data_IF_878616111405
#
_entry.id   IF_878616111405
#
_cell.length_a   1.000
_cell.length_b   1.000
_cell.length_c   1.000
_cell.angle_alpha   90.00
_cell.angle_beta   90.00
_cell.angle_gamma   90.00
#
_symmetry.space_group_name_H-M   'P 1'
#
loop_
_entity.id
_entity.type
_entity.pdbx_description
1 polymer ?
#
# COMPACT_ATOMS: atom_id res chain seq x y z
N UNK A 1 19.53 37.58 28.93
CA UNK A 1 18.31 37.69 29.78
C UNK A 1 17.04 36.79 29.88
N UNK A 2 16.36 36.50 31.23
CA UNK A 2 15.75 34.94 30.96
C UNK A 2 14.46 35.05 29.80
N UNK A 3 14.30 36.34 29.50
CA UNK A 3 13.38 36.45 28.20
C UNK A 3 13.96 35.81 26.97
N UNK A 4 15.40 35.96 26.75
CA UNK A 4 15.56 35.54 25.30
C UNK A 4 16.26 34.09 25.25
N UNK A 5 16.25 33.12 26.37
CA UNK A 5 16.38 31.86 27.05
C UNK A 5 15.05 31.10 26.93
N UNK A 6 13.89 31.98 27.18
CA UNK A 6 12.49 31.34 26.87
C UNK A 6 12.41 31.23 25.38
N UNK A 7 12.63 31.77 24.60
CA UNK A 7 12.43 32.14 23.25
C UNK A 7 13.32 30.93 22.62
N UNK A 8 14.66 30.32 22.94
CA UNK A 8 15.40 29.85 22.45
C UNK A 8 14.96 28.04 23.01
N UNK A 9 14.34 27.92 23.39
CA UNK A 9 13.59 26.73 24.04
C UNK A 9 12.20 26.27 23.26
N UNK A 10 11.56 26.91 22.60
CA UNK A 10 10.43 26.61 21.87
C UNK A 10 11.05 25.30 20.93
N UNK A 11 10.10 24.55 20.74
CA UNK A 11 10.15 23.60 19.44
C UNK A 11 8.43 23.63 19.24
N UNK A 12 8.23 23.37 17.76
CA UNK A 12 7.43 23.23 17.03
C UNK A 12 6.30 22.36 17.57
N UNK A 13 5.25 22.43 17.51
CA UNK A 13 3.89 21.16 17.69
C UNK A 13 5.02 19.85 16.99
N UNK A 14 4.97 20.00 15.96
CA UNK A 14 5.31 19.18 14.70
C UNK A 14 6.85 18.76 15.56
N UNK A 15 7.87 19.11 15.89
CA UNK A 15 9.09 18.03 16.45
C UNK A 15 8.55 17.48 18.03
N UNK A 16 7.87 18.57 18.52
CA UNK A 16 7.41 17.70 19.82
C UNK A 16 6.76 16.08 19.66
N UNK A 17 6.11 16.28 19.10
CA UNK A 17 4.75 14.83 18.18
C UNK A 17 6.50 14.12 17.72
N UNK A 18 7.03 14.24 16.95
CA UNK A 18 8.11 13.21 16.38
C UNK A 18 8.82 13.06 17.40
N UNK A 19 9.53 13.95 18.30
CA UNK A 19 10.29 13.36 19.27
C UNK A 19 10.08 12.63 20.63
N UNK A 20 8.49 12.77 20.98
CA UNK A 20 7.66 11.97 21.90
C UNK A 20 7.39 10.02 20.91
N UNK A 21 6.89 10.45 19.42
CA UNK A 21 6.57 9.10 18.62
C UNK A 21 7.86 8.19 18.12
N UNK A 22 8.65 8.76 17.49
CA UNK A 22 9.98 8.31 17.09
C UNK A 22 10.50 7.08 17.99
N UNK A 23 10.94 7.38 19.01
CA UNK A 23 11.53 6.34 19.95
C UNK A 23 10.61 5.08 20.44
N UNK A 24 9.33 5.35 20.15
CA UNK A 24 8.04 4.28 20.29
C UNK A 24 7.78 3.56 19.09
N UNK A 25 8.14 4.14 18.08
CA UNK A 25 7.91 3.32 16.44
C UNK A 25 8.78 2.60 16.07
N UNK A 26 9.66 3.22 16.27
CA UNK A 26 11.45 3.22 15.97
C UNK A 26 11.73 1.51 16.23
N UNK A 27 11.77 0.34 14.99
CA UNK A 27 12.28 -0.56 15.19
C UNK A 27 13.63 -1.14 14.68
N UNK A 28 14.59 -1.68 15.11
CA UNK A 28 16.02 -1.82 14.43
C UNK A 28 15.88 -2.89 13.70
N UNK A 29 15.10 -3.64 13.13
CA UNK A 29 14.96 -4.77 12.35
C UNK A 29 13.48 -4.62 11.59
N UNK A 30 12.73 -3.76 11.23
CA UNK A 30 11.21 -3.80 11.24
C UNK A 30 10.96 -5.39 10.25
N UNK A 31 10.18 -6.37 10.59
CA UNK A 31 9.38 -6.93 9.83
C UNK A 31 8.36 -6.72 10.04
N UNK A 32 7.40 -6.67 9.24
CA UNK A 32 6.28 -6.20 8.78
C UNK A 32 5.30 -7.40 8.45
N UNK A 33 3.79 -7.17 8.46
CA UNK A 33 2.84 -8.00 8.10
C UNK A 33 1.39 -7.39 7.60
N UNK A 34 1.31 -7.52 6.30
CA UNK A 34 0.65 -6.68 5.83
C UNK A 34 -0.57 -7.31 5.27
N UNK A 35 -1.69 -7.09 5.52
CA UNK A 35 -3.43 -7.86 5.35
C UNK A 35 -4.09 -6.96 4.88
N UNK A 36 -4.80 -7.18 3.79
CA UNK A 36 -5.87 -6.37 3.27
C UNK A 36 -7.18 -7.59 3.38
N UNK A 37 -7.95 -6.90 3.42
CA UNK A 37 -9.44 -7.66 3.02
C UNK A 37 -10.27 -6.57 2.24
N UNK A 38 -10.98 -7.07 1.11
CA UNK A 38 -11.87 -6.01 0.30
C UNK A 38 -13.07 -7.25 0.17
N UNK A 39 -13.79 -6.24 0.32
CA UNK A 39 -15.47 -7.41 0.57
C UNK A 39 -16.41 -6.26 -0.91
N UNK A 40 -16.96 -6.89 -1.53
CA UNK A 40 -17.93 -6.44 -2.73
C UNK A 40 -19.05 -7.20 -2.42
N UNK A 41 -20.09 -6.59 -2.34
CA UNK A 41 -21.54 -6.97 -2.28
C UNK A 41 -22.65 -5.92 -3.56
N UNK A 42 -23.14 -7.38 -3.98
CA UNK A 42 -23.77 -6.78 -5.44
C UNK A 42 -24.49 -8.04 -5.70
N UNK A 43 -25.07 -7.83 -7.54
CA UNK A 43 -25.53 -8.80 -7.90
C UNK A 43 -24.92 -9.50 -9.04
N UNK A 44 -24.93 -10.39 -9.55
CA UNK A 44 -25.03 -11.29 -10.95
C UNK A 44 -25.68 -11.99 -11.42
N UNK A 45 -26.54 -11.33 -13.25
CA UNK A 45 -27.51 -11.95 -13.55
C UNK A 45 -29.03 -11.91 -12.61
N UNK A 46 -28.90 -11.16 -11.81
CA UNK A 46 -30.23 -10.85 -11.01
C UNK A 46 -29.73 -11.77 -9.50
N UNK A 47 -28.97 -12.36 -8.87
CA UNK A 47 -28.42 -13.14 -8.01
C UNK A 47 -27.82 -12.76 -7.29
N UNK A 48 -27.87 -12.22 -5.66
CA UNK A 48 -27.12 -11.78 -4.86
C UNK A 48 -25.90 -12.38 -4.98
N UNK A 49 -24.76 -11.61 -4.72
CA UNK A 49 -23.56 -12.23 -4.93
C UNK A 49 -22.43 -11.27 -3.64
N UNK A 50 -21.74 -12.07 -2.93
CA UNK A 50 -20.22 -11.62 -2.10
C UNK A 50 -19.48 -11.73 -2.29
N UNK A 51 -18.31 -11.08 -3.15
CA UNK A 51 -16.84 -11.65 -3.23
C UNK A 51 -15.94 -11.03 -2.07
N UNK A 52 -15.09 -11.36 -1.21
CA UNK A 52 -13.97 -11.51 -0.75
C UNK A 52 -12.89 -11.75 -1.49
N UNK A 53 -12.01 -10.61 -1.04
CA UNK A 53 -10.86 -10.71 -1.53
C UNK A 53 -9.76 -10.68 -0.37
N UNK A 54 -9.11 -11.39 -0.28
CA UNK A 54 -7.93 -11.40 0.96
C UNK A 54 -6.56 -11.71 0.41
N UNK A 55 -5.85 -10.46 0.98
CA UNK A 55 -4.35 -10.06 0.48
C UNK A 55 -3.43 -10.23 1.93
N UNK A 56 -2.38 -11.18 2.07
CA UNK A 56 -1.34 -11.48 3.35
C UNK A 56 -0.43 -11.11 2.54
N UNK A 57 0.62 -10.45 3.36
CA UNK A 57 2.38 -10.32 2.71
C UNK A 57 2.97 -10.24 3.85
N UNK A 58 4.17 -10.63 3.95
CA UNK A 58 5.02 -10.80 4.87
C UNK A 58 6.19 -10.12 4.78
N UNK A 59 7.47 -9.82 5.52
CA UNK A 59 8.86 -9.35 5.50
C UNK A 59 9.66 -10.04 3.97
N UNK A 60 10.24 -10.34 3.54
CA UNK A 60 10.63 -10.94 2.74
C UNK A 60 12.47 -11.00 2.67
N UNK A 61 12.56 -12.21 3.69
CA UNK A 61 14.25 -12.53 3.72
C UNK A 61 14.93 -12.88 2.86
N UNK A 62 14.49 -13.15 1.36
CA UNK A 62 15.48 -13.32 0.36
C UNK A 62 15.38 -11.70 0.01
N UNK A 63 14.94 -11.28 -0.32
CA UNK A 63 14.90 -9.37 -1.35
C UNK A 63 15.46 -8.39 0.09
N UNK A 64 15.19 -8.77 0.99
CA UNK A 64 14.94 -7.89 2.27
C UNK A 64 13.92 -6.95 2.57
N UNK A 65 12.97 -6.90 1.58
CA UNK A 65 11.67 -6.33 1.46
C UNK A 65 10.77 -6.11 2.36
N UNK A 66 10.50 -4.87 3.07
CA UNK A 66 8.80 -4.87 3.59
C UNK A 66 8.28 -5.51 3.07
N UNK A 67 7.15 -6.25 3.56
CA UNK A 67 5.52 -6.31 3.05
C UNK A 67 5.12 -4.91 2.26
N UNK A 68 5.44 -3.61 2.96
CA UNK A 68 4.30 -2.37 2.76
C UNK A 68 5.20 -2.20 1.51
N UNK A 69 7.04 -1.98 1.86
CA UNK A 69 7.49 -1.47 0.28
C UNK A 69 7.27 -2.16 -0.61
N UNK A 70 6.93 -3.33 -1.07
CA UNK A 70 6.35 -4.48 -2.00
C UNK A 70 5.22 -3.95 -2.55
N UNK A 71 3.91 -3.84 -1.50
CA UNK A 71 3.03 -3.44 -2.03
C UNK A 71 2.71 -2.19 -2.47
N UNK A 72 3.58 -0.80 -1.89
CA UNK A 72 3.92 0.48 -2.53
C UNK A 72 4.66 0.57 -3.80
N UNK A 73 5.85 0.10 -3.82
CA UNK A 73 7.11 -0.01 -4.81
C UNK A 73 6.47 -1.35 -6.02
N UNK A 74 6.21 -2.08 -5.78
CA UNK A 74 5.74 -3.38 -7.28
C UNK A 74 4.40 -2.63 -7.77
N UNK A 75 3.37 -2.02 -7.15
CA UNK A 75 2.56 -1.48 -7.76
C UNK A 75 2.38 -0.27 -8.62
N UNK A 76 3.47 0.42 -8.09
CA UNK A 76 3.96 1.77 -8.95
C UNK A 76 4.96 1.26 -10.28
N UNK A 77 5.71 -0.05 -9.99
CA UNK A 77 6.77 -0.93 -11.15
C UNK A 77 5.78 -0.91 -11.72
N UNK A 78 4.60 -1.35 -11.87
CA UNK A 78 3.75 -2.82 -12.42
C UNK A 78 3.05 -1.16 -13.46
N UNK A 79 2.65 -0.48 -12.98
CA UNK A 79 2.11 0.84 -13.62
C UNK A 79 3.05 1.22 -14.41
N UNK A 80 4.01 1.55 -14.26
CA UNK A 80 4.99 1.90 -15.09
C UNK A 80 4.97 1.02 -16.18
N UNK A 81 5.57 -0.10 -16.20
CA UNK A 81 5.83 -0.94 -17.16
C UNK A 81 4.42 -1.04 -18.44
N UNK A 82 2.96 -0.76 -17.47
CA UNK A 82 2.26 -1.28 -18.43
C UNK A 82 1.88 0.17 -19.86
N UNK A 83 2.33 1.42 -18.88
CA UNK A 83 2.70 2.66 -19.31
C UNK A 83 3.53 2.47 -20.58
N UNK A 84 4.87 2.40 -20.31
CA UNK A 84 5.47 2.03 -21.44
C UNK A 84 5.05 1.31 -22.21
N UNK A 85 4.68 -0.41 -22.04
CA UNK A 85 4.21 -0.83 -22.92
C UNK A 85 2.36 -0.41 -23.53
N UNK A 86 2.24 1.02 -23.25
CA UNK A 86 1.13 1.67 -23.79
C UNK A 86 -0.18 1.50 -24.23
N UNK A 87 0.09 0.14 -22.79
CA UNK A 87 -1.10 -0.25 -22.68
C UNK A 87 -2.21 0.44 -21.59
N UNK A 88 -1.82 1.65 -21.53
CA UNK A 88 -2.35 2.45 -20.71
C UNK A 88 -2.56 3.86 -21.58
N UNK A 89 -4.05 4.60 -21.78
CA UNK A 89 -4.46 5.69 -21.80
C UNK A 89 -3.34 6.82 -21.83
N UNK A 90 -3.32 7.89 -22.71
CA UNK A 90 -2.40 8.90 -22.14
C UNK A 90 -3.88 9.90 -21.47
N UNK A 91 -2.76 10.54 -20.27
CA UNK A 91 -3.75 11.60 -20.04
C UNK A 91 -3.51 11.50 -18.38
N UNK A 92 -4.05 12.54 -17.50
CA UNK A 92 -4.82 11.80 -16.14
C UNK A 92 -6.06 11.45 -15.99
N UNK A 93 -5.28 9.88 -15.27
CA UNK A 93 -6.75 9.02 -15.54
C UNK A 93 -6.76 8.26 -14.15
N UNK A 94 -7.31 8.06 -13.28
CA UNK A 94 -7.69 7.21 -11.73
C UNK A 94 -7.32 6.23 -12.50
N UNK A 95 -6.54 5.20 -10.90
CA UNK A 95 -5.65 4.51 -11.47
C UNK A 95 -6.86 3.17 -11.71
N UNK A 96 -8.55 2.81 -11.19
CA UNK A 96 -9.45 1.46 -11.62
C UNK A 96 -9.65 2.52 -12.83
N UNK A 97 -9.73 2.96 -13.55
CA UNK A 97 -9.47 3.19 -15.13
C UNK A 97 -8.44 3.28 -15.47
N UNK A 98 -7.28 3.09 -15.39
CA UNK A 98 -5.90 3.12 -16.10
C UNK A 98 -5.81 1.66 -16.52
N UNK A 99 -6.18 0.90 -15.79
CA UNK A 99 -5.95 -0.46 -16.11
C UNK A 99 -7.22 -1.45 -15.21
N UNK A 100 -7.41 -2.62 -16.00
CA UNK A 100 -8.58 -3.13 -15.34
C UNK A 100 -8.05 -4.77 -14.31
N UNK A 101 -9.30 -4.61 -13.40
CA UNK A 101 -9.07 -5.59 -11.91
C UNK A 101 -8.35 -6.84 -12.57
N UNK A 102 -8.54 -7.66 -13.76
CA UNK A 102 -7.81 -8.66 -14.33
C UNK A 102 -6.81 -8.68 -14.31
N UNK A 103 -5.78 -7.64 -15.35
CA UNK A 103 -4.74 -7.46 -15.80
C UNK A 103 -3.79 -7.08 -14.45
N UNK A 104 -4.37 -6.25 -13.83
CA UNK A 104 -3.74 -5.72 -12.49
C UNK A 104 -3.34 -7.42 -11.40
N UNK A 105 -4.76 -7.86 -11.13
CA UNK A 105 -4.02 -9.37 -10.92
C UNK A 105 -3.84 -10.08 -11.25
N UNK A 106 -3.72 -10.34 -12.66
CA UNK A 106 -2.56 -11.79 -13.44
C UNK A 106 -1.04 -10.30 -13.25
N UNK A 107 -0.71 -9.19 -13.47
CA UNK A 107 0.28 -8.71 -13.24
C UNK A 107 1.13 -8.61 -11.54
N UNK A 108 0.28 -8.98 -10.73
CA UNK A 108 0.56 -8.80 -9.38
C UNK A 108 0.51 -10.51 -9.17
N UNK A 109 0.38 -11.26 -9.61
CA UNK A 109 0.08 -12.58 -9.05
C UNK A 109 1.44 -13.45 -9.70
N UNK A 110 2.04 -12.66 -11.05
CA UNK A 110 3.44 -12.81 -11.64
C UNK A 110 4.52 -12.42 -10.26
N UNK A 111 4.34 -10.87 -9.58
CA UNK A 111 5.47 -10.49 -8.81
C UNK A 111 5.08 -11.17 -6.98
N UNK A 112 4.13 -12.43 -7.02
CA UNK A 112 4.15 -13.30 -6.15
C UNK A 112 2.85 -12.95 -4.76
N UNK A 113 2.15 -12.09 -5.23
CA UNK A 113 1.46 -11.95 -4.21
C UNK A 113 0.30 -12.67 -4.57
N UNK A 114 -0.25 -13.34 -3.20
CA UNK A 114 -1.07 -14.33 -2.95
C UNK A 114 -2.60 -13.57 -2.90
N UNK A 115 -3.63 -14.04 -3.88
CA UNK A 115 -4.99 -13.53 -3.76
C UNK A 115 -5.82 -14.49 -3.49
N UNK A 116 -6.38 -14.57 -2.19
CA UNK A 116 -7.67 -15.73 -1.73
C UNK A 116 -8.66 -14.91 -2.03
N UNK A 117 -9.71 -15.57 -2.84
CA UNK A 117 -10.94 -15.07 -3.36
C UNK A 117 -12.01 -15.80 -3.31
N UNK A 118 -13.02 -15.38 -2.56
CA UNK A 118 -14.32 -16.25 -2.23
C UNK A 118 -15.24 -15.98 -2.72
N UNK A 119 -16.14 -16.57 -3.48
CA UNK A 119 -17.31 -15.70 -4.18
C UNK A 119 -18.30 -16.97 -3.22
N UNK A 120 -19.67 -15.98 -3.12
CA UNK A 120 -20.80 -16.77 -2.20
C UNK A 120 -21.82 -15.99 -2.99
#
# INVERSE_FOLDING_TARGET
>A
SAASDVYKRQISPREFYHRILEPQIMIEEPKDLCIMRVKVIGENKGNPVTTTIDIQDEYDHRTGFLAMEKWTGWHASMMMIEILNENVKKGVIPIEKALSGSVFHERAMLRGYDFKIHIK
#
